data_IF_229273662779
#
_entry.id   IF_229273662779
#
_cell.length_a   1.000
_cell.length_b   1.000
_cell.length_c   1.000
_cell.angle_alpha   90.00
_cell.angle_beta   90.00
_cell.angle_gamma   90.00
#
_symmetry.space_group_name_H-M   'P 1'
#
loop_
_entity.id
_entity.type
_entity.pdbx_description
1 polymer ?
#
# COMPACT_ATOMS: atom_id res chain seq x y z
N UNK A 1 15.44 11.42 2.64
CA UNK A 1 13.92 11.68 2.24
C UNK A 1 13.22 11.40 1.19
N UNK A 2 13.68 12.18 -0.31
CA UNK A 2 13.33 11.76 -1.42
C UNK A 2 13.00 10.42 -1.76
N UNK A 3 13.68 9.47 -1.02
CA UNK A 3 13.48 7.91 -1.78
C UNK A 3 11.90 7.67 -1.38
N UNK A 4 10.72 8.24 -0.90
CA UNK A 4 9.51 7.97 -0.42
C UNK A 4 8.71 8.66 -1.01
N UNK A 5 9.16 9.58 -1.99
CA UNK A 5 8.57 10.94 -3.27
C UNK A 5 8.39 9.78 -4.30
N UNK A 6 9.42 9.12 -4.47
CA UNK A 6 9.48 8.51 -5.89
C UNK A 6 8.41 7.47 -6.01
N UNK A 7 7.52 7.01 -4.93
CA UNK A 7 6.85 6.18 -4.97
C UNK A 7 6.03 5.63 -5.78
N UNK A 8 6.15 4.30 -6.64
CA UNK A 8 5.15 3.83 -7.74
C UNK A 8 3.43 4.23 -7.10
N UNK A 9 2.20 4.27 -8.40
CA UNK A 9 1.23 4.27 -8.04
C UNK A 9 0.80 2.91 -7.46
N UNK A 10 0.21 2.74 -6.08
CA UNK A 10 0.08 1.55 -5.58
C UNK A 10 -1.02 0.36 -5.51
N UNK A 11 -2.09 0.82 -7.29
CA UNK A 11 -2.89 0.67 -7.87
C UNK A 11 -2.69 -1.03 -8.11
N UNK A 12 -3.94 -1.92 -7.52
CA UNK A 12 -3.88 -3.13 -7.34
C UNK A 12 -2.86 -4.16 -6.75
N UNK A 13 -2.03 -3.53 -5.77
CA UNK A 13 -0.82 -3.94 -5.06
C UNK A 13 -1.88 -4.13 -3.46
N UNK A 14 -1.43 -5.29 -2.68
CA UNK A 14 -2.34 -5.62 -1.64
C UNK A 14 -1.61 -4.64 -0.88
N UNK A 15 -2.50 -4.50 0.73
CA UNK A 15 -2.26 -3.58 1.49
C UNK A 15 -0.66 -4.04 2.13
N UNK A 16 -0.62 -5.52 2.44
CA UNK A 16 1.26 -5.85 2.86
C UNK A 16 2.18 -5.69 1.63
N UNK A 17 1.82 -5.88 0.43
CA UNK A 17 2.64 -5.13 -0.83
C UNK A 17 2.88 -3.67 -0.76
N UNK A 18 2.28 -3.07 -0.37
CA UNK A 18 2.51 -1.38 0.01
C UNK A 18 3.44 -0.90 1.08
N UNK A 19 2.88 -1.54 1.99
CA UNK A 19 3.61 -1.31 3.51
C UNK A 19 5.18 -2.18 3.04
N UNK A 20 5.12 -3.06 2.90
CA UNK A 20 6.59 -4.06 1.70
C UNK A 20 7.94 -3.83 1.13
N UNK A 21 6.47 -2.75 0.20
CA UNK A 21 7.66 -1.73 -0.24
C UNK A 21 8.35 -0.60 0.14
N UNK A 22 7.52 0.30 1.24
CA UNK A 22 8.35 0.98 2.19
C UNK A 22 8.79 0.34 2.88
N UNK A 23 8.92 -0.58 3.81
CA UNK A 23 9.67 -1.45 4.67
C UNK A 23 10.89 -1.72 3.85
N UNK A 24 11.20 -2.47 2.84
CA UNK A 24 12.05 -2.68 1.83
C UNK A 24 13.14 -1.66 1.58
N UNK A 25 12.65 -0.42 1.40
CA UNK A 25 13.19 0.83 0.82
C UNK A 25 13.39 1.34 2.30
N UNK A 26 12.86 1.99 3.20
CA UNK A 26 13.24 2.42 4.76
C UNK A 26 14.66 1.34 5.08
N UNK A 27 14.23 0.10 4.70
CA UNK A 27 16.13 -0.67 5.32
C UNK A 27 17.14 0.28 4.23
N UNK A 28 16.85 0.65 3.52
CA UNK A 28 18.53 0.93 2.81
C UNK A 28 18.27 2.52 3.06
N UNK A 29 18.07 3.24 3.69
CA UNK A 29 18.06 4.38 4.48
C UNK A 29 18.97 4.83 5.19
N UNK A 30 19.09 3.77 6.02
CA UNK A 30 20.34 4.46 7.18
C UNK A 30 20.60 2.68 7.65
N UNK A 31 21.71 2.40 8.68
CA UNK A 31 22.06 1.78 9.54
C UNK A 31 21.06 1.63 10.86
N UNK A 32 20.42 0.24 10.82
CA UNK A 32 19.94 -0.14 12.15
C UNK A 32 17.77 0.49 11.81
N UNK A 33 17.85 1.17 10.20
CA UNK A 33 16.39 1.52 10.24
C UNK A 33 15.21 0.34 10.76
N UNK A 34 15.62 -0.83 9.92
CA UNK A 34 15.30 -1.96 10.25
C UNK A 34 14.77 -2.59 11.63
N UNK A 35 15.66 -2.34 12.39
CA UNK A 35 16.12 -2.56 13.67
C UNK A 35 14.81 -1.99 14.82
N UNK A 36 14.68 -0.77 13.80
CA UNK A 36 13.71 0.74 15.09
C UNK A 36 12.52 0.29 14.23
N UNK A 37 12.41 0.07 12.90
CA UNK A 37 11.28 -0.48 12.86
C UNK A 37 10.35 -1.46 13.43
N UNK A 38 10.89 -2.75 13.10
CA UNK A 38 10.96 -4.06 14.23
C UNK A 38 10.59 -3.85 15.91
N UNK A 39 11.79 -2.97 16.22
CA UNK A 39 11.19 -2.73 17.64
C UNK A 39 9.72 -1.83 17.90
N UNK A 40 9.70 -0.70 16.93
CA UNK A 40 8.35 -0.36 17.06
C UNK A 40 7.04 -0.95 16.66
N UNK A 41 7.51 -2.00 15.97
CA UNK A 41 5.88 -2.34 15.32
C UNK A 41 5.56 -3.35 16.87
N UNK A 42 6.34 -4.12 17.07
CA UNK A 42 6.32 -5.02 18.44
C UNK A 42 5.88 -4.35 19.30
N UNK A 43 6.02 -3.18 19.67
CA UNK A 43 5.85 -2.05 21.12
C UNK A 43 4.25 -1.73 20.37
N UNK A 44 4.11 -1.58 19.75
CA UNK A 44 2.37 -0.64 18.70
C UNK A 44 1.79 -2.30 18.81
N UNK A 45 2.50 -3.47 18.59
CA UNK A 45 1.36 -4.00 18.75
C UNK A 45 0.98 -4.68 19.86
N UNK A 46 1.99 -4.92 20.97
CA UNK A 46 1.35 -5.56 22.13
C UNK A 46 1.13 -4.43 22.76
N UNK A 47 1.11 -3.43 22.95
CA UNK A 47 0.67 -1.91 23.82
C UNK A 47 -0.81 -1.97 23.33
N UNK A 48 -1.36 -2.61 22.10
CA UNK A 48 -2.90 -2.42 21.11
C UNK A 48 -3.90 -3.59 21.01
N UNK A 49 -2.79 -4.68 20.87
CA UNK A 49 -3.54 -6.13 21.10
C UNK A 49 -3.41 -6.92 22.43
N UNK A 50 -4.87 -7.09 23.00
CA UNK A 50 -5.05 -7.56 24.21
C UNK A 50 -4.27 -9.18 23.50
N UNK A 51 -3.16 -9.83 24.97
CA UNK A 51 -2.41 -10.97 25.07
C UNK A 51 -3.51 -12.60 24.45
N UNK A 52 -4.79 -12.31 24.74
CA UNK A 52 -5.64 -13.33 25.07
C UNK A 52 -6.41 -13.49 22.95
N UNK A 53 -5.85 -12.49 22.63
CA UNK A 53 -6.55 -12.22 20.84
C UNK A 53 -5.14 -11.84 20.19
N UNK A 54 -3.80 -11.90 20.69
CA UNK A 54 -2.07 -12.09 19.75
C UNK A 54 -2.46 -13.18 18.55
N UNK A 55 -2.34 -13.21 17.67
CA UNK A 55 -2.09 -13.80 16.75
C UNK A 55 -0.54 -14.12 16.33
N UNK A 56 0.08 -13.15 16.31
CA UNK A 56 1.75 -13.00 16.05
C UNK A 56 2.42 -13.23 17.76
N UNK A 57 3.61 -14.29 17.21
CA UNK A 57 4.08 -14.60 18.53
C UNK A 57 5.61 -13.41 18.24
N UNK A 58 5.40 -12.66 18.63
CA UNK A 58 7.04 -11.82 18.84
C UNK A 58 8.41 -12.51 20.17
N UNK A 59 9.06 -12.59 19.92
CA UNK A 59 10.13 -12.68 20.98
C UNK A 59 10.57 -11.58 21.63
N UNK A 60 9.75 -11.76 23.22
CA UNK A 60 9.96 -10.82 24.06
C UNK A 60 11.31 -10.69 25.21
N UNK A 61 12.17 -9.82 25.61
CA UNK A 61 12.74 -10.12 26.45
C UNK A 61 12.06 -10.17 28.09
N UNK A 62 12.82 -11.35 28.84
CA UNK A 62 12.02 -11.30 29.79
C UNK A 62 12.46 -10.30 31.13
N UNK A 63 13.44 -9.39 31.00
CA UNK A 63 13.93 -8.37 31.75
C UNK A 63 13.69 -7.43 30.71
N UNK A 64 12.83 -6.48 30.41
CA UNK A 64 12.65 -5.46 30.00
C UNK A 64 13.90 -4.33 29.93
N UNK A 65 14.46 -4.29 31.12
CA UNK A 65 16.09 -3.63 30.92
C UNK A 65 16.87 -4.25 30.69
N UNK A 66 16.90 -5.28 29.88
CA UNK A 66 18.41 -5.83 29.90
C UNK A 66 18.45 -5.29 28.24
N UNK A 67 18.47 -4.81 27.81
CA UNK A 67 19.68 -3.69 26.47
C UNK A 67 20.14 -5.31 25.35
N UNK A 68 21.01 -6.04 25.99
CA UNK A 68 21.17 -7.07 25.28
C UNK A 68 20.04 -7.99 25.36
N UNK A 69 19.22 -8.47 25.94
CA UNK A 69 18.23 -9.64 25.72
C UNK A 69 17.29 -8.85 24.47
N UNK A 70 17.06 -7.44 25.12
CA UNK A 70 16.13 -6.62 23.76
C UNK A 70 16.61 -6.73 22.33
N UNK A 71 17.97 -6.68 22.14
CA UNK A 71 18.84 -6.48 21.10
C UNK A 71 18.70 -7.80 20.28
N UNK A 72 18.77 -8.70 21.15
CA UNK A 72 18.48 -10.51 20.42
C UNK A 72 17.33 -10.61 20.02
N UNK A 73 16.29 -10.23 20.86
CA UNK A 73 14.83 -10.74 20.76
C UNK A 73 14.48 -9.62 19.16
N UNK A 74 14.76 -8.31 19.62
CA UNK A 74 14.08 -7.71 18.30
C UNK A 74 14.97 -8.32 16.69
N UNK A 75 16.66 -8.77 16.96
CA UNK A 75 16.98 -9.12 15.66
C UNK A 75 16.41 -10.55 15.30
N UNK A 76 15.95 -11.70 16.33
CA UNK A 76 15.09 -12.70 15.99
C UNK A 76 13.15 -12.31 15.23
N UNK A 77 12.62 -11.09 15.52
CA UNK A 77 11.75 -10.25 15.42
C UNK A 77 11.79 -9.93 13.81
N UNK A 78 13.07 -9.52 13.62
CA UNK A 78 12.86 -9.37 12.38
C UNK A 78 12.48 -9.91 11.07
N UNK A 79 12.93 -11.52 11.55
CA UNK A 79 12.91 -12.84 11.11
C UNK A 79 11.13 -13.09 10.84
N UNK A 80 10.46 -12.56 11.71
CA UNK A 80 9.20 -13.38 12.03
C UNK A 80 8.55 -11.91 10.81
N UNK A 81 9.06 -10.78 10.75
CA UNK A 81 8.10 -9.72 9.66
C UNK A 81 8.53 -9.74 8.32
N UNK A 82 9.60 -10.76 8.37
CA UNK A 82 10.54 -11.23 6.53
C UNK A 82 9.71 -12.18 6.36
N UNK A 83 9.24 -12.87 6.95
CA UNK A 83 8.12 -14.18 7.11
C UNK A 83 6.94 -13.97 6.71
N UNK A 84 6.57 -12.56 7.25
CA UNK A 84 4.76 -12.30 7.00
C UNK A 84 4.86 -11.61 5.96
N UNK A 85 6.05 -10.75 5.13
CA UNK A 85 5.82 -10.21 4.25
C UNK A 85 6.43 -11.28 2.64
N UNK A 86 7.33 -12.28 3.18
CA UNK A 86 7.19 -13.48 2.01
C UNK A 86 6.78 -14.31 1.55
N UNK A 87 5.50 -14.90 2.55
CA UNK A 87 4.42 -16.21 2.43
C UNK A 87 3.15 -15.60 1.85
N UNK A 88 2.87 -15.17 0.43
CA UNK A 88 1.60 -14.37 -0.17
C UNK A 88 1.43 -15.18 -0.51
N UNK A 89 1.42 -16.84 0.19
CA UNK A 89 0.74 -18.26 -1.01
C UNK A 89 -0.74 -18.42 0.53
N UNK A 90 -0.44 -18.49 1.50
CA UNK A 90 -1.59 -18.55 2.84
C UNK A 90 -2.02 -17.81 3.53
N UNK A 91 -2.97 -16.90 3.11
CA UNK A 91 -4.13 -15.93 3.88
C UNK A 91 -4.89 -17.27 4.04
N UNK A 92 -4.86 -18.27 5.73
CA UNK A 92 -5.69 -19.49 6.15
C UNK A 92 -4.86 -19.58 7.31
N UNK A 93 -5.27 -19.27 8.77
CA UNK A 93 -6.67 -18.90 8.80
C UNK A 93 -6.85 -17.95 10.14
N UNK A 94 -7.04 -17.23 10.47
CA UNK A 94 -7.51 -16.03 12.17
C UNK A 94 -6.84 -15.19 11.46
N UNK A 95 -6.35 -14.64 10.70
CA UNK A 95 -5.63 -12.95 10.47
C UNK A 95 -4.98 -12.59 11.34
N UNK A 96 -3.34 -12.71 10.26
CA UNK A 96 -2.13 -12.03 11.00
C UNK A 96 -2.45 -10.53 11.61
N UNK A 97 -3.55 -10.41 12.28
CA UNK A 97 -3.82 -9.15 13.06
C UNK A 97 -3.95 -7.57 12.60
N UNK A 98 -3.63 -7.90 11.38
CA UNK A 98 -3.22 -6.71 10.41
C UNK A 98 -1.95 -6.29 10.70
N UNK A 99 -1.00 -7.07 10.65
CA UNK A 99 0.19 -6.19 10.95
C UNK A 99 1.08 -5.43 10.32
N UNK A 100 0.60 -5.51 9.05
CA UNK A 100 0.94 -4.42 7.98
C UNK A 100 0.57 -3.23 8.57
N UNK A 101 -0.59 -2.81 9.47
CA UNK A 101 -0.48 -1.41 9.89
C UNK A 101 0.38 -1.24 10.72
N UNK A 102 0.47 -2.04 11.58
CA UNK A 102 1.61 -2.00 12.84
C UNK A 102 2.93 -1.56 12.35
N UNK A 103 3.68 -2.14 11.07
CA UNK A 103 4.73 -1.95 10.67
C UNK A 103 4.57 -0.57 9.83
N UNK A 104 3.17 -0.51 8.91
CA UNK A 104 3.38 1.04 8.51
C UNK A 104 2.98 2.35 9.52
N UNK A 105 2.40 2.02 10.78
CA UNK A 105 2.86 2.98 11.50
C UNK A 105 4.19 3.46 11.76
N UNK A 106 4.54 2.50 12.41
CA UNK A 106 5.80 2.27 12.37
C UNK A 106 6.79 3.03 11.58
N UNK A 107 6.82 2.99 10.75
CA UNK A 107 7.79 3.73 9.15
C UNK A 107 7.06 5.03 9.38
N UNK A 108 6.21 5.36 9.38
CA UNK A 108 5.35 6.77 9.31
C UNK A 108 5.90 7.28 10.50
N UNK A 109 5.82 6.99 11.38
CA UNK A 109 6.80 7.58 12.96
C UNK A 109 8.30 7.64 13.13
N UNK A 110 8.60 6.93 12.30
CA UNK A 110 10.15 7.16 12.23
C UNK A 110 10.51 8.05 10.80
N UNK A 111 10.15 7.86 10.14
CA UNK A 111 10.73 8.38 8.30
C UNK A 111 9.39 9.28 7.69
N UNK A 112 8.46 9.91 8.88
CA UNK A 112 7.19 11.05 8.51
C UNK A 112 7.32 10.58 6.91
N UNK A 113 6.76 9.29 6.81
CA UNK A 113 6.01 8.92 5.61
C UNK A 113 4.37 8.99 5.08
N UNK A 114 3.88 8.94 3.85
CA UNK A 114 2.28 9.11 3.94
C UNK A 114 1.80 7.77 4.06
N UNK A 115 2.30 6.61 4.79
CA UNK A 115 1.83 4.83 3.99
C UNK A 115 0.52 4.67 4.99
N UNK A 116 0.32 5.35 5.95
CA UNK A 116 -1.11 5.21 6.69
C UNK A 116 -2.11 5.72 5.98
N UNK A 117 -1.28 7.15 5.04
CA UNK A 117 -2.92 7.91 4.23
C UNK A 117 -3.18 7.02 3.37
N UNK A 118 -2.11 6.41 2.68
CA UNK A 118 -2.01 5.94 1.44
C UNK A 118 -3.25 4.32 1.63
N UNK A 119 -2.81 3.96 3.06
CA UNK A 119 -3.71 2.87 3.32
C UNK A 119 -5.14 3.00 3.63
N UNK A 120 -5.45 4.11 3.72
CA UNK A 120 -6.58 4.80 4.81
C UNK A 120 -7.23 5.44 3.32
N UNK A 121 -6.83 6.07 2.65
CA UNK A 121 -7.45 6.35 0.96
C UNK A 121 -8.16 5.02 0.49
N UNK A 122 -7.34 3.91 0.65
CA UNK A 122 -7.56 2.44 0.22
C UNK A 122 -8.95 1.92 0.69
N UNK A 123 -8.77 1.84 1.98
CA UNK A 123 -9.96 1.12 2.82
C UNK A 123 -11.03 1.99 3.00
N UNK A 124 -11.10 3.66 3.20
CA UNK A 124 -11.86 4.71 3.09
C UNK A 124 -11.60 5.71 2.15
N UNK A 125 -11.63 5.63 0.94
CA UNK A 125 -11.30 5.97 -0.32
C UNK A 125 -12.74 7.56 -0.07
N UNK A 126 -11.40 8.85 0.01
CA UNK A 126 -12.66 10.46 0.29
C UNK A 126 -12.63 10.65 -0.96
N UNK A 127 -12.46 9.90 -2.23
CA UNK A 127 -13.13 10.55 -3.29
C UNK A 127 -14.48 9.65 -3.60
N UNK A 128 -15.23 10.66 -4.26
CA UNK A 128 -16.68 10.30 -4.55
C UNK A 128 -16.65 9.48 -5.54
N UNK A 129 -17.17 7.55 -5.63
CA UNK A 129 -17.60 7.31 -6.94
C UNK A 129 -18.83 7.55 -7.02
N UNK A 130 -18.79 8.61 -8.79
CA UNK A 130 -19.55 9.21 -9.34
C UNK A 130 -21.11 8.89 -8.88
N UNK A 131 -21.47 9.42 -8.86
CA UNK A 131 -23.11 8.89 -8.22
C UNK A 131 -24.26 9.63 -9.25
N UNK A 132 -23.69 11.00 -10.34
CA UNK A 132 -24.53 11.83 -10.91
C UNK A 132 -23.71 11.77 -12.35
N UNK A 133 -24.23 11.98 -13.87
CA UNK A 133 -24.27 12.17 -14.77
C UNK A 133 -22.47 12.91 -14.81
N UNK A 134 -22.99 13.96 -13.94
CA UNK A 134 -21.32 15.52 -14.33
C UNK A 134 -20.58 14.60 -13.92
N UNK A 135 -20.46 14.11 -12.63
CA UNK A 135 -19.38 13.62 -11.98
C UNK A 135 -18.40 12.14 -12.74
N UNK A 136 -19.42 11.79 -13.35
CA UNK A 136 -18.59 10.37 -14.34
C UNK A 136 -17.99 11.17 -15.94
N UNK A 137 -18.83 12.38 -16.02
CA UNK A 137 -18.56 12.97 -17.69
C UNK A 137 -17.15 14.00 -17.12
N UNK A 138 -16.77 13.97 -15.92
CA UNK A 138 -16.24 14.72 -15.95
C UNK A 138 -14.85 14.08 -15.72
N UNK A 139 -14.90 12.99 -14.62
CA UNK A 139 -14.05 11.60 -14.58
C UNK A 139 -13.63 11.25 -15.77
N UNK A 140 -14.39 10.71 -16.98
CA UNK A 140 -14.36 10.45 -18.30
C UNK A 140 -13.07 11.58 -19.31
N UNK A 141 -13.74 12.89 -18.56
CA UNK A 141 -12.52 13.81 -19.44
C UNK A 141 -10.88 14.16 -18.86
N UNK A 142 -11.17 13.49 -17.35
CA UNK A 142 -9.56 13.58 -16.87
C UNK A 142 -9.33 12.48 -17.12
N UNK A 143 -9.80 11.27 -16.98
CA UNK A 143 -9.59 10.01 -17.60
C UNK A 143 -8.77 10.19 -18.72
N UNK A 144 -9.87 10.70 -19.90
CA UNK A 144 -9.29 10.90 -21.22
C UNK A 144 -7.78 11.40 -21.59
N UNK A 145 -7.86 12.78 -20.81
CA UNK A 145 -6.75 13.50 -20.75
C UNK A 145 -5.40 13.02 -20.39
N UNK A 146 -5.18 12.44 -18.72
CA UNK A 146 -4.62 11.83 -18.28
C UNK A 146 -4.26 10.48 -19.36
N UNK A 147 -4.88 9.66 -19.83
CA UNK A 147 -4.31 8.68 -20.40
C UNK A 147 -3.80 9.38 -21.81
N UNK A 148 -4.13 10.22 -22.62
CA UNK A 148 -3.60 10.52 -23.86
C UNK A 148 -2.27 11.17 -23.79
N UNK A 149 -1.81 11.91 -22.67
CA UNK A 149 -0.80 12.43 -22.13
C UNK A 149 0.20 11.66 -21.92
N UNK A 150 -0.62 10.21 -21.06
CA UNK A 150 0.88 9.01 -20.78
C UNK A 150 0.80 8.70 -22.65
N UNK A 151 0.10 7.84 -22.99
CA UNK A 151 0.14 7.37 -24.20
C UNK A 151 1.22 8.48 -25.42
N UNK A 152 0.90 9.66 -25.18
CA UNK A 152 2.26 10.49 -25.88
C UNK A 152 3.39 10.27 -25.65
N UNK A 153 3.33 10.26 -24.41
CA UNK A 153 5.04 10.27 -23.85
C UNK A 153 5.33 9.02 -24.05
N UNK A 154 5.00 7.92 -24.11
CA UNK A 154 5.03 6.47 -24.52
C UNK A 154 6.06 6.79 -25.75
N UNK A 155 5.60 7.49 -26.83
CA UNK A 155 5.58 7.47 -28.20
C UNK A 155 6.63 8.30 -28.35
N UNK A 156 6.76 9.62 -27.35
CA UNK A 156 8.05 9.99 -27.50
C UNK A 156 9.15 9.15 -27.41
N UNK A 157 8.83 8.24 -25.39
CA UNK A 157 10.27 7.42 -25.19
C UNK A 157 10.93 6.29 -25.99
N UNK A 158 9.43 5.76 -26.36
CA UNK A 158 9.68 4.20 -27.04
C UNK A 158 10.10 4.54 -28.59
N UNK A 159 10.46 5.69 -29.24
CA UNK A 159 10.07 5.97 -30.79
C UNK A 159 11.87 5.79 -30.27
N UNK A 160 12.51 6.41 -29.60
CA UNK A 160 14.34 6.12 -29.82
C UNK A 160 15.19 5.14 -29.09
N UNK A 161 13.87 3.88 -28.54
CA UNK A 161 14.43 2.79 -28.15
C UNK A 161 14.77 2.84 -26.44
N UNK A 162 14.49 2.12 -26.08
CA UNK A 162 14.28 2.38 -24.03
C UNK A 162 15.93 2.42 -23.94
N UNK A 163 17.36 2.66 -24.52
CA UNK A 163 18.35 2.31 -24.65
C UNK A 163 18.93 3.61 -24.76
N UNK A 164 18.36 4.25 -24.91
CA UNK A 164 19.09 5.98 -24.95
C UNK A 164 18.45 7.17 -24.11
N UNK A 165 17.64 6.44 -23.54
CA UNK A 165 16.43 7.44 -22.53
C UNK A 165 17.42 7.14 -20.95
N UNK A 166 17.61 8.32 -20.13
CA UNK A 166 17.82 8.70 -19.04
C UNK A 166 16.69 7.66 -18.21
N UNK A 167 17.51 7.25 -17.07
CA UNK A 167 16.64 6.62 -16.21
C UNK A 167 15.14 7.44 -15.39
N UNK A 168 15.75 8.61 -15.32
CA UNK A 168 14.78 9.65 -14.88
C UNK A 168 13.58 9.88 -15.85
N UNK A 169 14.03 9.64 -17.33
CA UNK A 169 12.61 9.79 -18.19
C UNK A 169 11.83 8.45 -18.08
N UNK A 170 12.49 7.27 -17.52
CA UNK A 170 11.65 5.80 -17.83
C UNK A 170 10.88 6.34 -16.68
N UNK A 171 10.92 6.51 -15.38
CA UNK A 171 11.02 6.33 -14.10
C UNK A 171 9.47 7.97 -14.40
N UNK A 172 9.67 8.97 -15.43
CA UNK A 172 8.27 9.72 -15.22
C UNK A 172 7.60 9.15 -15.76
N UNK A 173 7.95 8.37 -17.43
CA UNK A 173 7.19 7.55 -18.21
C UNK A 173 6.21 6.52 -17.71
N UNK A 174 6.74 5.75 -16.62
CA UNK A 174 6.17 4.76 -15.42
C UNK A 174 5.43 5.39 -14.60
N UNK A 175 5.58 6.56 -13.95
CA UNK A 175 4.58 7.37 -13.19
C UNK A 175 3.45 7.97 -14.05
N UNK A 176 3.57 8.44 -14.95
CA UNK A 176 2.50 8.84 -16.02
C UNK A 176 1.37 7.89 -16.11
N UNK A 177 1.76 6.76 -16.93
CA UNK A 177 1.57 5.41 -16.92
C UNK A 177 0.77 4.16 -16.11
N UNK A 178 1.02 4.94 -15.07
CA UNK A 178 0.31 4.19 -13.62
C UNK A 178 -0.10 5.25 -13.42
N UNK A 179 -0.44 6.36 -13.34
CA UNK A 179 -1.69 7.63 -12.98
C UNK A 179 -2.64 7.52 -13.78
N UNK A 180 -2.50 7.41 -15.43
CA UNK A 180 -3.30 6.94 -16.75
C UNK A 180 -4.23 5.45 -16.08
N UNK A 181 -3.28 4.47 -15.83
CA UNK A 181 -4.22 3.12 -14.69
C UNK A 181 -5.07 4.06 -14.37
N UNK A 182 -4.65 4.35 -13.45
CA UNK A 182 -5.81 4.50 -11.54
C UNK A 182 -6.66 5.01 -12.25
N UNK A 183 -6.86 6.05 -13.37
CA UNK A 183 -8.34 6.93 -13.77
C UNK A 183 -8.87 5.97 -14.39
N UNK A 184 -8.24 5.02 -15.38
CA UNK A 184 -9.06 3.85 -15.75
C UNK A 184 -9.82 2.90 -15.32
N UNK A 185 -8.82 2.37 -13.72
CA UNK A 185 -9.84 1.64 -12.81
C UNK A 185 -10.44 2.44 -11.63
N UNK A 186 -10.71 3.79 -11.85
CA UNK A 186 -11.98 4.53 -11.10
C UNK A 186 -12.74 4.12 -12.06
N UNK A 187 -13.13 4.31 -13.51
CA UNK A 187 -13.99 4.10 -14.27
C UNK A 187 -14.53 2.35 -13.87
N UNK A 188 -13.91 1.67 -14.13
CA UNK A 188 -13.94 0.25 -13.66
C UNK A 188 -14.68 0.26 -12.42
N UNK A 189 -14.62 0.76 -11.11
CA UNK A 189 -15.19 1.01 -9.71
C UNK A 189 -16.60 1.73 -10.45
N UNK A 190 -16.64 2.60 -10.83
CA UNK A 190 -17.92 2.86 -11.04
C UNK A 190 -18.59 1.87 -11.98
N UNK A 191 -18.29 1.20 -12.79
CA UNK A 191 -19.47 0.44 -13.41
C UNK A 191 -19.94 -1.27 -12.72
N UNK A 192 -18.96 -1.58 -12.16
CA UNK A 192 -18.65 -2.60 -10.95
C UNK A 192 -19.94 -2.44 -9.91
N UNK A 193 -19.92 -1.29 -9.47
CA UNK A 193 -20.78 -0.37 -8.53
C UNK A 193 -22.50 -0.41 -8.89
N UNK A 194 -22.12 0.25 -10.15
CA UNK A 194 -23.82 0.34 -10.97
C UNK A 194 -23.98 -1.68 -10.89
N UNK A 195 -23.26 -2.26 -11.67
CA UNK A 195 -23.71 -3.40 -12.22
C UNK A 195 -23.98 -4.27 -10.43
N UNK A 196 -23.44 -4.02 -9.45
CA UNK A 196 -24.00 -4.61 -8.11
C UNK A 196 -25.31 -3.96 -7.90
N UNK A 197 -25.48 -2.60 -7.79
CA UNK A 197 -26.90 -2.02 -7.61
C UNK A 197 -27.76 -2.80 -8.37
N UNK A 198 -28.00 -3.06 -9.83
CA UNK A 198 -28.57 -3.59 -10.35
C UNK A 198 -28.99 -5.23 -9.76
N UNK A 199 -28.01 -5.62 -9.62
CA UNK A 199 -27.95 -6.82 -9.44
C UNK A 199 -29.07 -7.42 -8.14
N UNK A 200 -28.59 -6.01 -6.98
CA UNK A 200 -29.48 -6.15 -5.79
C UNK A 200 -30.88 -6.07 -6.34
N UNK A 201 -31.08 -5.04 -6.80
CA UNK A 201 -32.34 -4.62 -7.45
C UNK A 201 -33.28 -5.82 -7.65
N UNK A 202 -32.62 -6.76 -8.76
CA UNK A 202 -32.92 -7.88 -9.54
C UNK A 202 -33.32 -9.04 -8.24
N UNK A 203 -32.65 -8.99 -7.25
CA UNK A 203 -32.97 -9.91 -6.33
C UNK A 203 -33.96 -9.63 -5.23
N UNK A 204 -34.03 -8.41 -4.97
CA UNK A 204 -34.69 -7.62 -3.90
C UNK A 204 -36.46 -6.72 -4.89
N UNK A 205 -36.91 -7.35 -5.88
CA UNK A 205 -38.03 -7.05 -6.23
C UNK A 205 -39.16 -5.88 -5.64
N UNK A 206 -38.90 -4.96 -5.55
CA UNK A 206 -39.80 -4.19 -4.49
C UNK A 206 -41.52 -4.44 -5.24
N UNK A 207 -41.84 -5.72 -4.06
CA UNK A 207 -43.42 -5.82 -4.24
C UNK A 207 -44.60 -4.83 -4.08
N UNK A 208 -44.94 -3.79 -4.83
CA UNK A 208 -45.74 -3.43 -5.22
C UNK A 208 -47.21 -4.23 -4.93
#
# INVERSE_FOLDING_TARGET
>A
MKLFESRPSFSGYTAADIVRWYYDRAWNTMNGAKRAIVARTVDLYINEIDDSRRTVRFNLPENPDDADQFLSCNKKNVKVIDDFFADNTVRNKHFRDSLEIYVARAIDEIFETDCCEILKQRLFPEEIVPHTQEQLDALLVETNSTYTDAVNECVRVFRNGLTDDSEEELEILESKLLKAREKIDKNVGAIENELQRRKQEKLNPVKE
#
